data_IF_611098802369
#
_entry.id   IF_611098802369
#
_cell.length_a   1.000
_cell.length_b   1.000
_cell.length_c   1.000
_cell.angle_alpha   90.00
_cell.angle_beta   90.00
_cell.angle_gamma   90.00
#
_symmetry.space_group_name_H-M   'P 1'
#
loop_
_entity.id
_entity.type
_entity.pdbx_description
1 polymer ?
#
# COMPACT_ATOMS: atom_id res chain seq x y z
N UNK A 1 -17.21 -9.02 -21.23
CA UNK A 1 -16.33 -7.69 -21.15
C UNK A 1 -16.03 -7.45 -19.42
N UNK A 2 -14.49 -7.53 -19.46
CA UNK A 2 -13.90 -7.40 -18.30
C UNK A 2 -14.45 -5.85 -18.12
N UNK A 3 -14.58 -5.11 -16.56
CA UNK A 3 -15.35 -3.93 -16.05
C UNK A 3 -13.76 -3.68 -15.66
N UNK A 4 -12.99 -2.27 -16.12
CA UNK A 4 -11.95 -1.79 -15.70
C UNK A 4 -11.85 -1.66 -13.65
N UNK A 5 -13.05 -1.49 -13.19
CA UNK A 5 -13.31 -1.30 -11.93
C UNK A 5 -13.12 -3.02 -11.47
N UNK A 6 -13.71 -3.84 -12.05
CA UNK A 6 -13.08 -5.06 -11.27
C UNK A 6 -11.58 -5.68 -11.30
N UNK A 7 -11.04 -5.54 -12.48
CA UNK A 7 -9.49 -5.62 -12.85
C UNK A 7 -8.99 -5.03 -11.71
N UNK A 8 -9.07 -3.30 -11.55
CA UNK A 8 -8.57 -3.08 -10.50
C UNK A 8 -8.72 -3.23 -8.95
N UNK A 9 -9.76 -3.50 -8.36
CA UNK A 9 -10.04 -4.19 -7.11
C UNK A 9 -9.17 -5.68 -7.06
N UNK A 10 -9.29 -6.42 -8.01
CA UNK A 10 -8.75 -7.70 -8.00
C UNK A 10 -7.04 -7.41 -7.49
N UNK A 11 -6.57 -6.56 -8.55
CA UNK A 11 -5.48 -6.11 -8.72
C UNK A 11 -5.04 -5.61 -6.95
N UNK A 12 -5.51 -5.09 -6.60
CA UNK A 12 -5.70 -4.46 -5.29
C UNK A 12 -5.79 -5.30 -3.88
N UNK A 13 -5.97 -6.29 -4.36
CA UNK A 13 -6.18 -7.45 -3.38
C UNK A 13 -5.03 -8.08 -3.62
N UNK A 14 -4.39 -8.78 -5.11
CA UNK A 14 -2.72 -9.18 -5.10
C UNK A 14 -1.81 -8.48 -3.98
N UNK A 15 -1.66 -6.45 -4.69
CA UNK A 15 -0.76 -5.87 -3.62
C UNK A 15 -1.13 -5.88 -2.52
N UNK A 16 -2.59 -5.77 -1.57
CA UNK A 16 -2.44 -6.25 -0.60
C UNK A 16 -1.88 -7.67 -0.01
N UNK A 17 -1.63 -7.97 -0.54
CA UNK A 17 -1.10 -9.40 -0.08
C UNK A 17 0.37 -9.38 -0.32
N UNK A 18 0.75 -8.73 -1.35
CA UNK A 18 2.02 -8.80 -1.30
C UNK A 18 3.37 -7.65 -0.77
N UNK A 19 2.22 -6.20 -0.53
CA UNK A 19 2.42 -5.21 -0.14
C UNK A 19 2.26 -6.00 1.68
N UNK A 20 1.54 -6.24 1.85
CA UNK A 20 2.03 -6.94 3.70
C UNK A 20 2.70 -8.04 4.03
N UNK A 21 3.08 -8.95 2.77
CA UNK A 21 4.06 -10.28 2.94
C UNK A 21 5.73 -9.44 3.18
N UNK A 22 5.96 -8.39 2.16
CA UNK A 22 7.30 -7.86 2.35
C UNK A 22 6.97 -6.96 3.39
N UNK A 23 6.29 -6.32 4.52
CA UNK A 23 5.85 -5.79 5.87
C UNK A 23 6.62 -6.60 6.53
N UNK A 24 5.66 -7.69 6.89
CA UNK A 24 5.97 -8.82 7.45
C UNK A 24 6.96 -9.55 7.18
N UNK A 25 7.59 -9.98 5.70
CA UNK A 25 8.84 -10.28 5.76
C UNK A 25 10.08 -9.27 6.27
N UNK A 26 9.79 -8.07 5.95
CA UNK A 26 11.10 -6.64 6.47
C UNK A 26 11.27 -7.27 8.23
N UNK A 27 10.18 -7.92 9.04
CA UNK A 27 10.32 -8.16 10.26
C UNK A 27 11.04 -9.16 10.96
N UNK A 28 10.85 -10.23 10.02
CA UNK A 28 12.02 -11.63 10.02
C UNK A 28 12.58 -12.27 9.19
N UNK A 29 13.48 -11.29 8.44
CA UNK A 29 14.18 -11.29 7.41
C UNK A 29 15.63 -10.93 7.30
N UNK A 30 15.07 -9.58 7.75
CA UNK A 30 16.34 -8.55 7.26
C UNK A 30 17.21 -8.57 8.66
N UNK A 31 18.63 -8.79 8.30
CA UNK A 31 19.98 -8.73 8.89
C UNK A 31 20.66 -7.52 8.98
N UNK A 32 20.35 -6.69 7.86
CA UNK A 32 20.59 -5.39 7.53
C UNK A 32 19.59 -3.97 7.65
N UNK A 33 19.85 -3.30 8.43
CA UNK A 33 18.72 -2.03 8.90
C UNK A 33 18.07 -1.65 7.87
N UNK A 34 18.83 -1.20 6.61
CA UNK A 34 18.61 -0.36 5.73
C UNK A 34 17.49 -1.13 4.46
N UNK A 35 18.27 -2.61 4.51
CA UNK A 35 17.27 -3.46 3.61
C UNK A 35 15.58 -3.74 4.29
N UNK A 36 15.90 -4.22 5.88
CA UNK A 36 14.44 -4.00 6.51
C UNK A 36 13.95 -2.47 5.81
N UNK A 37 14.11 -1.58 6.20
CA UNK A 37 13.48 -0.25 5.83
C UNK A 37 12.97 0.07 4.56
N UNK A 38 13.85 -0.30 3.65
CA UNK A 38 13.46 -0.60 2.63
C UNK A 38 12.10 -1.53 1.69
N UNK A 39 12.51 -2.72 2.87
CA UNK A 39 11.16 -3.75 2.17
C UNK A 39 9.59 -3.61 3.08
N UNK A 40 9.71 -2.56 4.13
CA UNK A 40 8.63 -2.44 5.06
C UNK A 40 7.97 -0.80 3.87
N UNK A 41 9.01 0.26 3.25
CA UNK A 41 8.77 1.08 2.36
C UNK A 41 8.02 0.45 1.25
N UNK A 42 8.22 -0.40 0.63
CA UNK A 42 7.64 -1.03 -0.10
C UNK A 42 6.59 -1.67 0.51
N UNK A 43 6.20 -2.27 1.36
CA UNK A 43 5.33 -2.17 1.99
C UNK A 43 4.06 -1.87 1.96
N UNK A 44 4.43 -0.50 2.50
CA UNK A 44 3.59 0.35 2.75
C UNK A 44 2.98 1.25 1.75
N UNK A 45 3.73 1.49 0.75
CA UNK A 45 3.28 1.94 -0.36
C UNK A 45 2.28 0.80 -1.61
N UNK A 46 2.54 -0.05 -1.36
CA UNK A 46 1.65 -1.42 -1.78
C UNK A 46 0.22 -1.45 -1.22
N UNK A 47 0.34 -1.17 0.29
CA UNK A 47 -0.77 -1.70 0.83
C UNK A 47 -2.11 -0.54 0.73
N UNK A 48 -1.10 0.71 1.13
CA UNK A 48 -2.10 1.83 1.13
C UNK A 48 -2.13 2.03 -0.46
N UNK A 49 -2.17 2.22 -1.69
CA UNK A 49 -2.15 2.18 -2.71
C UNK A 49 -2.97 1.47 -2.97
N UNK A 50 -3.47 -0.28 -2.95
CA UNK A 50 -4.09 -0.92 -2.96
C UNK A 50 -5.23 -0.80 -1.77
N UNK A 51 -5.21 -0.16 -0.52
CA UNK A 51 -6.53 0.56 0.32
C UNK A 51 -7.04 1.60 -0.63
N UNK A 52 -6.45 2.56 -1.21
CA UNK A 52 -6.97 4.01 -1.84
C UNK A 52 -8.12 3.31 -3.16
N UNK A 53 -7.12 2.27 -3.70
CA UNK A 53 -8.12 1.53 -5.28
C UNK A 53 -9.56 1.61 -4.53
N UNK A 54 -9.17 0.11 -3.36
CA UNK A 54 -10.72 -0.16 -2.74
C UNK A 54 -11.68 1.12 -2.45
N UNK A 55 -10.87 2.36 -1.92
CA UNK A 55 -11.79 3.60 -1.28
C UNK A 55 -12.50 3.97 -2.53
N UNK A 56 -12.15 3.99 -3.40
CA UNK A 56 -12.37 4.98 -4.64
C UNK A 56 -13.12 4.12 -5.38
N UNK A 57 -13.22 2.83 -5.64
CA UNK A 57 -14.02 2.40 -6.37
C UNK A 57 -15.26 1.55 -5.74
N UNK A 58 -15.20 1.81 -4.79
CA UNK A 58 -16.39 1.56 -3.96
C UNK A 58 -17.83 3.22 -4.56
N UNK A 59 -18.79 2.41 -4.37
CA UNK A 59 -19.95 3.19 -5.56
C UNK A 59 -21.16 3.75 -3.56
N UNK A 60 -20.56 3.58 -2.52
CA UNK A 60 -21.56 3.75 -1.64
C UNK A 60 -20.38 5.30 -0.86
N UNK A 61 -21.03 5.44 0.02
CA UNK A 61 -20.74 6.83 0.76
C UNK A 61 -19.72 6.39 1.74
N UNK A 62 -18.34 7.17 1.84
CA UNK A 62 -17.26 7.18 2.71
C UNK A 62 -17.80 7.71 4.15
N UNK A 63 -17.71 6.56 4.91
CA UNK A 63 -16.92 6.49 6.48
C UNK A 63 -16.06 7.11 6.91
N UNK A 64 -16.27 7.57 8.44
CA UNK A 64 -14.93 8.75 8.70
C UNK A 64 -14.01 7.85 8.43
N UNK A 65 -13.56 6.71 8.33
CA UNK A 65 -11.83 6.47 8.25
C UNK A 65 -11.96 5.77 7.45
N UNK A 66 -12.60 5.50 5.95
CA UNK A 66 -12.24 5.75 5.02
C UNK A 66 -11.52 7.30 4.36
N UNK A 67 -12.41 7.99 4.60
CA UNK A 67 -11.86 9.78 4.42
C UNK A 67 -10.93 9.46 5.56
N UNK A 68 -10.95 9.63 6.64
CA UNK A 68 -9.13 9.20 7.37
C UNK A 68 -7.99 8.59 6.15
N UNK A 69 -7.97 7.61 6.12
CA UNK A 69 -7.68 6.58 4.78
C UNK A 69 -7.03 7.59 3.66
N UNK A 70 -8.16 8.06 3.16
CA UNK A 70 -8.31 8.63 2.03
C UNK A 70 -7.19 9.79 1.86
N UNK A 71 -6.69 10.32 3.15
CA UNK A 71 -5.99 11.47 3.60
C UNK A 71 -4.71 11.46 3.51
N UNK A 72 -4.75 10.23 4.78
CA UNK A 72 -3.56 9.60 4.85
C UNK A 72 -2.91 8.70 4.67
N UNK A 73 -3.49 7.97 3.66
CA UNK A 73 -2.52 6.93 2.62
C UNK A 73 -1.91 7.63 1.69
N UNK A 74 -2.07 8.64 1.02
CA UNK A 74 -0.86 9.35 -0.05
C UNK A 74 0.34 9.84 0.90
N UNK A 75 0.10 10.56 2.31
CA UNK A 75 1.02 11.03 2.85
C UNK A 75 2.22 9.55 3.29
N UNK A 76 1.84 8.14 4.11
CA UNK A 76 2.30 6.84 4.02
C UNK A 76 3.32 6.87 2.89
N UNK A 77 2.34 6.75 1.53
CA UNK A 77 2.79 6.29 0.24
C UNK A 77 4.08 7.64 -0.41
N UNK A 78 3.86 8.81 0.12
CA UNK A 78 4.59 9.63 -0.50
C UNK A 78 6.30 9.74 0.20
N UNK A 79 5.95 9.81 1.69
CA UNK A 79 7.08 9.41 2.90
C UNK A 79 7.51 8.00 2.28
N UNK A 80 6.87 6.94 2.13
CA UNK A 80 7.78 5.65 1.55
C UNK A 80 8.63 5.69 0.70
N UNK A 81 7.99 6.29 -0.54
CA UNK A 81 8.61 6.44 -1.79
C UNK A 81 10.22 7.59 -1.65
N UNK A 82 9.56 8.32 -0.78
CA UNK A 82 10.72 9.23 -0.32
C UNK A 82 12.30 9.02 0.19
N UNK A 83 11.73 7.61 1.47
CA UNK A 83 12.77 7.08 1.48
C UNK A 83 13.60 5.85 0.86
N UNK A 84 12.87 5.48 -0.13
CA UNK A 84 13.35 4.39 -1.01
C UNK A 84 14.10 5.38 -1.77
N UNK A 85 13.95 6.08 -2.47
CA UNK A 85 14.57 7.27 -3.52
C UNK A 85 15.90 7.18 -3.01
N UNK A 86 15.72 8.16 -1.43
CA UNK A 86 17.08 8.33 -0.94
C UNK A 86 18.47 7.12 -0.42
N UNK A 87 17.21 5.85 -0.38
CA UNK A 87 17.89 4.55 0.19
C UNK A 87 18.39 3.53 -0.66
N UNK A 88 17.82 3.97 -2.18
CA UNK A 88 18.07 3.18 -3.09
C UNK A 88 19.43 2.90 -4.03
#
# INVERSE_FOLDING_TARGET
MTDVAQIAVVASWVATGLGFGLWLYGWFGGKAPLQRQRLHDCGIALVFSAILVRVVTQERSLGVFEWALFFIGPLFIAAALWRLVRTS
#
